data_IF_214788724174
#
_entry.id   IF_214788724174
#
_cell.length_a   1.000
_cell.length_b   1.000
_cell.length_c   1.000
_cell.angle_alpha   90.00
_cell.angle_beta   90.00
_cell.angle_gamma   90.00
#
_symmetry.space_group_name_H-M   'P 1'
#
loop_
_entity.id
_entity.type
_entity.pdbx_description
1 polymer ?
#
# COMPACT_ATOMS: atom_id res chain seq x y z
N UNK A 1 -23.29 15.05 2.45
CA UNK A 1 -22.94 16.35 2.78
C UNK A 1 -21.90 16.70 3.33
N UNK A 2 -21.20 15.87 3.05
CA UNK A 2 -19.90 16.35 4.19
C UNK A 2 -18.44 15.57 3.29
N UNK A 3 -19.02 15.06 1.94
CA UNK A 3 -17.03 14.52 1.39
C UNK A 3 -16.71 15.42 0.49
N UNK A 4 -17.08 15.80 -0.31
CA UNK A 4 -16.67 17.26 -1.34
C UNK A 4 -16.37 18.34 -0.75
N UNK A 5 -17.18 18.56 0.80
CA UNK A 5 -16.84 19.81 2.12
C UNK A 5 -15.45 19.33 2.47
N UNK A 6 -15.23 18.04 2.51
CA UNK A 6 -13.49 17.83 3.10
C UNK A 6 -12.58 17.70 2.36
N UNK A 7 -12.88 17.95 1.24
CA UNK A 7 -11.79 18.38 -0.18
C UNK A 7 -11.65 19.57 -0.85
N UNK A 8 -13.39 20.90 -0.72
CA UNK A 8 -13.53 21.74 -1.24
C UNK A 8 -12.60 22.86 0.01
N UNK A 9 -13.17 22.41 1.20
CA UNK A 9 -13.31 23.02 2.59
C UNK A 9 -11.84 23.23 3.11
N UNK A 10 -11.05 22.15 3.08
CA UNK A 10 -9.65 22.09 2.90
C UNK A 10 -8.87 22.24 1.57
N UNK A 11 -8.93 23.36 1.24
CA UNK A 11 -8.42 23.85 -0.19
C UNK A 11 -6.61 23.44 0.02
N UNK A 12 -6.55 22.20 0.22
CA UNK A 12 -4.92 21.80 -0.42
C UNK A 12 -4.78 21.70 -1.81
N UNK A 13 -4.50 22.69 -2.00
CA UNK A 13 -3.61 23.89 -2.96
C UNK A 13 -2.01 22.84 -3.54
N UNK A 14 -2.56 22.47 -3.92
CA UNK A 14 -0.67 21.56 -4.48
C UNK A 14 0.26 22.44 -4.36
N UNK A 15 0.85 22.47 -3.38
CA UNK A 15 1.99 23.69 -3.20
C UNK A 15 2.94 23.43 -3.17
N UNK A 16 3.36 21.74 -2.84
CA UNK A 16 4.05 21.15 -2.31
C UNK A 16 4.11 19.35 -3.21
N UNK A 17 3.76 19.98 -4.51
CA UNK A 17 3.57 18.84 -5.39
C UNK A 17 4.07 19.25 -6.74
N UNK A 18 4.28 18.68 -7.82
CA UNK A 18 3.75 19.12 -9.26
C UNK A 18 3.28 17.92 -9.70
N UNK A 19 2.34 18.14 -10.83
CA UNK A 19 1.87 16.79 -11.81
C UNK A 19 3.30 16.62 -12.57
N UNK A 20 3.60 15.03 -12.91
CA UNK A 20 4.42 14.50 -13.66
C UNK A 20 3.37 14.24 -15.37
N UNK A 21 4.46 14.73 -16.05
CA UNK A 21 4.33 14.74 -17.88
C UNK A 21 4.10 13.47 -17.72
N UNK A 22 2.64 12.88 -18.41
CA UNK A 22 2.48 11.67 -18.56
C UNK A 22 3.29 10.91 -19.61
N UNK A 23 4.10 11.97 -20.25
CA UNK A 23 5.16 11.03 -21.10
C UNK A 23 6.58 10.58 -20.24
N UNK A 24 6.61 10.94 -19.02
CA UNK A 24 7.93 10.22 -18.41
C UNK A 24 7.98 9.05 -17.76
N UNK A 25 6.37 8.66 -18.37
CA UNK A 25 6.11 7.58 -17.17
C UNK A 25 5.20 6.40 -17.94
N UNK A 26 4.95 5.12 -17.91
CA UNK A 26 4.63 4.00 -18.36
C UNK A 26 3.29 3.61 -17.03
N UNK A 27 1.63 3.74 -17.65
CA UNK A 27 0.96 3.29 -16.73
C UNK A 27 0.71 1.81 -16.69
N UNK A 28 0.96 1.44 -18.26
CA UNK A 28 0.47 0.18 -18.95
C UNK A 28 -0.74 0.26 -19.04
N UNK A 29 -1.84 1.12 -19.77
CA UNK A 29 -3.10 0.84 -19.61
C UNK A 29 -4.06 1.39 -18.40
N UNK A 30 -3.68 1.25 -17.18
CA UNK A 30 -3.89 1.68 -15.77
C UNK A 30 -3.56 3.06 -15.60
N UNK A 31 -5.10 3.64 -14.78
CA UNK A 31 -4.69 5.16 -14.26
C UNK A 31 -4.99 5.51 -15.25
N UNK A 32 -5.69 5.69 -16.21
CA UNK A 32 -5.49 6.63 -17.51
C UNK A 32 -6.07 8.23 -17.31
N UNK A 33 -7.06 8.68 -16.07
CA UNK A 33 -7.92 9.81 -15.63
C UNK A 33 -7.02 10.04 -14.85
N UNK A 34 -6.06 9.75 -13.88
CA UNK A 34 -5.26 9.92 -12.93
C UNK A 34 -3.99 10.73 -13.16
N UNK A 35 -3.64 12.00 -12.55
CA UNK A 35 -2.48 12.61 -12.24
C UNK A 35 -1.70 12.07 -11.23
N UNK A 36 -0.77 11.74 -11.77
CA UNK A 36 0.87 11.22 -11.01
C UNK A 36 1.29 12.20 -10.79
N UNK A 37 1.73 12.88 -9.02
CA UNK A 37 1.93 13.82 -8.83
C UNK A 37 3.77 13.58 -7.67
N UNK A 38 4.71 14.30 -7.46
CA UNK A 38 5.44 14.36 -7.03
C UNK A 38 5.99 15.37 -5.88
N UNK A 39 6.08 14.88 -4.79
CA UNK A 39 6.88 16.07 -3.97
C UNK A 39 8.26 16.24 -4.45
N UNK A 40 8.13 18.13 -3.59
CA UNK A 40 9.49 18.53 -4.41
C UNK A 40 10.64 18.03 -3.24
N UNK A 41 10.54 17.91 -2.14
CA UNK A 41 11.07 17.45 -1.01
C UNK A 41 11.20 16.18 -0.59
N UNK A 42 11.41 15.01 -1.74
CA UNK A 42 10.83 13.58 -1.34
C UNK A 42 12.29 12.93 -0.63
N UNK A 43 13.44 13.82 -0.56
CA UNK A 43 14.60 12.96 0.36
C UNK A 43 14.09 13.52 1.59
N UNK A 44 13.22 13.94 2.01
CA UNK A 44 12.87 13.77 3.40
C UNK A 44 12.07 12.87 3.69
N UNK A 45 11.68 11.88 3.11
CA UNK A 45 10.60 10.90 2.92
C UNK A 45 12.13 9.96 2.60
N UNK A 46 12.86 9.71 1.64
CA UNK A 46 13.73 9.01 1.69
C UNK A 46 14.72 8.73 2.98
N UNK A 47 14.73 10.07 3.90
CA UNK A 47 15.49 9.59 4.54
C UNK A 47 15.14 9.13 5.73
N UNK A 48 13.59 8.72 6.11
CA UNK A 48 13.00 8.18 6.71
C UNK A 48 12.96 6.24 6.97
N UNK A 49 12.83 6.60 5.56
CA UNK A 49 13.11 5.01 4.46
C UNK A 49 14.63 4.84 5.03
N UNK A 50 15.97 5.14 5.23
CA UNK A 50 17.03 5.07 5.18
C UNK A 50 17.53 4.76 6.96
N UNK A 51 16.59 5.49 7.86
CA UNK A 51 16.54 5.58 9.50
C UNK A 51 15.69 4.11 9.76
N UNK A 52 14.89 3.85 8.76
CA UNK A 52 14.32 2.33 9.50
C UNK A 52 15.23 1.21 8.79
N UNK A 53 16.29 1.43 7.64
CA UNK A 53 16.39 0.21 7.27
C UNK A 53 17.95 0.39 8.36
N UNK A 54 18.46 1.47 8.61
CA UNK A 54 18.81 1.64 9.41
C UNK A 54 18.67 0.79 10.93
N UNK A 55 17.55 1.18 11.36
CA UNK A 55 17.15 0.55 12.49
C UNK A 55 17.34 -1.09 12.57
N UNK A 56 16.34 -1.38 11.25
CA UNK A 56 15.90 -3.14 11.37
C UNK A 56 17.69 -3.40 11.03
N UNK A 57 18.65 -2.91 10.22
CA UNK A 57 19.89 -3.76 10.13
C UNK A 57 20.31 -4.03 11.49
N UNK A 58 20.52 -2.82 12.61
CA UNK A 58 20.56 -2.74 13.94
C UNK A 58 19.72 -3.37 14.97
N UNK A 59 18.91 -3.87 14.61
CA UNK A 59 17.64 -4.38 15.87
C UNK A 59 17.46 -5.73 15.68
N UNK A 60 17.00 -5.43 14.01
CA UNK A 60 16.18 -7.15 13.83
C UNK A 60 17.65 -8.07 13.44
N UNK A 61 18.76 -7.81 12.75
CA UNK A 61 19.68 -7.94 12.22
C UNK A 61 19.67 -8.74 10.86
N UNK A 62 18.22 -8.90 9.84
CA UNK A 62 18.35 -9.59 8.89
C UNK A 62 18.52 -8.13 7.80
N UNK A 63 19.29 -8.64 6.50
CA UNK A 63 18.83 -8.15 5.25
C UNK A 63 17.55 -8.81 4.57
N UNK A 64 17.11 -7.44 4.10
CA UNK A 64 16.01 -7.69 3.72
C UNK A 64 16.12 -8.35 1.79
N UNK A 65 15.41 -9.04 1.12
CA UNK A 65 15.60 -9.55 0.14
C UNK A 65 15.53 -8.46 -1.19
N UNK A 66 14.14 -7.60 -1.04
CA UNK A 66 13.06 -6.88 -1.66
C UNK A 66 13.86 -5.43 -1.71
N UNK A 67 13.17 -4.82 -2.79
CA UNK A 67 13.74 -3.49 -2.44
C UNK A 67 12.30 -3.01 -1.78
N UNK A 68 12.28 -1.83 -0.77
CA UNK A 68 11.26 -1.13 -0.07
C UNK A 68 11.15 0.39 -0.53
N UNK A 69 10.63 0.82 0.40
CA UNK A 69 9.70 2.38 -0.27
C UNK A 69 10.35 3.10 -1.45
N UNK A 70 12.00 2.80 -1.24
CA UNK A 70 12.31 3.81 -2.20
C UNK A 70 12.66 3.45 -3.40
N UNK A 71 12.30 4.20 -4.38
CA UNK A 71 12.73 4.43 -5.55
C UNK A 71 13.60 5.32 -6.47
N UNK A 72 15.00 5.51 -6.69
CA UNK A 72 16.03 6.17 -7.02
C UNK A 72 15.26 6.93 -8.31
N UNK A 73 14.14 6.45 -9.67
CA UNK A 73 14.26 6.67 -10.74
C UNK A 73 13.30 7.63 -10.91
N UNK A 74 12.01 7.11 -10.38
CA UNK A 74 10.57 8.25 -10.09
C UNK A 74 10.45 8.43 -8.49
N UNK A 75 10.68 7.76 -7.87
CA UNK A 75 10.17 9.12 -6.19
C UNK A 75 9.87 7.81 -5.60
N UNK A 76 10.18 7.82 -4.03
CA UNK A 76 9.64 6.92 -2.82
C UNK A 76 7.78 6.70 -3.09
N UNK A 77 8.00 5.38 -2.92
CA UNK A 77 6.46 5.47 -2.91
C UNK A 77 5.74 5.95 -1.79
N UNK A 78 6.03 6.65 -0.88
CA UNK A 78 5.49 7.61 0.15
C UNK A 78 4.98 9.19 -0.22
N UNK A 79 5.61 9.24 -0.73
CA UNK A 79 5.49 11.01 -1.79
C UNK A 79 5.04 10.57 -3.11
N UNK A 80 4.84 9.70 -3.81
CA UNK A 80 3.51 9.25 -5.26
C UNK A 80 2.78 8.71 -4.29
N UNK A 81 2.53 8.04 -3.39
CA UNK A 81 1.19 8.07 -3.08
C UNK A 81 0.82 9.06 -2.23
N UNK A 82 1.41 9.89 -1.58
CA UNK A 82 0.79 10.77 -0.80
C UNK A 82 1.74 12.29 -1.16
N UNK A 83 1.44 12.86 -2.63
CA UNK A 83 1.75 13.81 -3.02
C UNK A 83 1.36 15.35 -1.98
N UNK A 84 0.40 14.55 -1.31
CA UNK A 84 0.15 16.08 -0.18
C UNK A 84 0.20 15.92 1.15
N UNK A 85 1.56 15.44 1.67
CA UNK A 85 2.06 15.06 2.84
C UNK A 85 2.63 16.48 3.61
N UNK A 86 2.03 16.20 4.54
CA UNK A 86 2.47 17.29 5.23
C UNK A 86 3.98 16.71 5.19
N UNK A 87 4.68 18.63 5.51
CA UNK A 87 5.94 18.40 5.49
C UNK A 87 7.08 17.69 6.90
N UNK A 88 6.23 17.96 8.35
CA UNK A 88 6.45 18.15 9.37
C UNK A 88 6.06 15.87 9.75
N UNK A 89 5.30 15.73 8.69
CA UNK A 89 4.76 14.18 8.69
C UNK A 89 5.67 13.37 7.53
N UNK A 90 6.77 13.95 7.03
CA UNK A 90 7.10 13.49 6.06
C UNK A 90 7.49 12.17 6.39
N UNK A 91 9.14 12.80 6.97
CA UNK A 91 9.96 11.38 7.56
C UNK A 91 9.66 10.39 7.86
N UNK A 92 8.10 10.61 8.94
CA UNK A 92 7.73 9.34 9.91
C UNK A 92 7.39 8.26 9.12
N UNK A 93 6.49 9.24 8.23
CA UNK A 93 5.00 8.38 6.98
C UNK A 93 6.30 7.38 5.80
N UNK A 94 7.46 8.08 5.73
CA UNK A 94 8.83 7.42 5.06
C UNK A 94 9.13 6.10 6.18
N UNK A 95 9.25 6.50 6.92
CA UNK A 95 9.97 5.66 8.54
C UNK A 95 9.34 3.96 8.36
N UNK A 96 7.68 4.56 8.21
CA UNK A 96 6.26 3.64 8.82
C UNK A 96 6.30 2.78 7.59
N UNK A 97 6.06 3.36 6.20
CA UNK A 97 6.00 2.28 4.88
C UNK A 97 7.22 1.31 4.70
N UNK A 98 8.17 2.26 5.11
CA UNK A 98 9.73 1.02 4.80
C UNK A 98 10.09 -0.27 5.87
N UNK A 99 9.17 0.18 6.98
CA UNK A 99 9.18 -0.67 8.03
C UNK A 99 8.15 -1.68 7.51
N UNK A 100 6.84 -1.42 7.25
CA UNK A 100 5.91 -1.95 6.23
C UNK A 100 6.25 -3.06 5.65
N UNK A 101 7.14 -2.72 4.28
CA UNK A 101 7.91 -3.47 3.42
C UNK A 101 8.81 -4.38 4.01
N UNK A 102 9.58 -4.18 5.19
CA UNK A 102 10.21 -5.00 5.54
C UNK A 102 9.76 -5.99 6.26
N UNK A 103 8.86 -5.41 7.01
CA UNK A 103 8.06 -6.62 7.85
C UNK A 103 7.56 -7.99 6.69
N UNK A 104 6.61 -7.21 6.08
CA UNK A 104 6.01 -7.64 4.97
C UNK A 104 7.07 -8.92 4.05
N UNK A 105 8.26 -8.48 3.64
CA UNK A 105 9.17 -9.60 3.13
C UNK A 105 9.60 -10.64 4.06
N UNK A 106 9.67 -10.11 5.15
CA UNK A 106 10.28 -11.06 6.47
C UNK A 106 8.93 -12.51 6.70
N UNK A 107 7.36 -11.81 6.31
CA UNK A 107 6.67 -12.56 6.47
C UNK A 107 6.46 -13.32 5.57
N UNK A 108 6.50 -13.26 4.44
CA UNK A 108 6.65 -13.93 3.19
C UNK A 108 7.79 -14.88 3.32
N UNK A 109 9.13 -14.20 3.36
CA UNK A 109 10.10 -16.01 3.86
C UNK A 109 9.56 -16.40 5.18
N UNK A 110 8.98 -16.19 6.40
CA UNK A 110 8.46 -16.86 7.09
C UNK A 110 7.63 -18.34 6.54
N UNK A 111 6.83 -17.88 5.86
CA UNK A 111 5.71 -18.19 5.38
C UNK A 111 6.17 -19.97 4.22
N UNK A 112 7.26 -19.43 3.72
CA UNK A 112 8.21 -20.15 2.85
C UNK A 112 9.38 -21.32 4.46
N UNK A 113 8.90 -21.15 5.40
CA UNK A 113 9.23 -22.21 6.06
C UNK A 113 10.60 -22.76 6.78
N UNK A 114 11.76 -22.64 5.83
CA UNK A 114 12.99 -22.99 5.83
C UNK A 114 14.00 -21.64 5.85
N UNK A 115 13.48 -20.52 4.74
CA UNK A 115 14.01 -19.67 5.03
C UNK A 115 14.51 -19.06 5.61
N UNK A 116 14.15 -18.65 6.54
CA UNK A 116 14.06 -18.05 8.12
C UNK A 116 15.43 -18.64 8.62
N UNK A 117 15.43 -20.07 8.76
CA UNK A 117 16.45 -20.88 9.24
C UNK A 117 17.97 -20.76 8.56
N UNK A 118 17.52 -20.87 7.09
CA UNK A 118 18.59 -20.51 6.05
C UNK A 118 19.59 -18.94 6.01
N UNK A 119 18.61 -18.48 6.14
CA UNK A 119 19.16 -16.95 6.09
C UNK A 119 19.58 -16.71 7.01
N UNK A 120 18.99 -16.48 8.49
CA UNK A 120 19.91 -16.80 9.68
C UNK A 120 21.03 -17.41 9.68
N UNK A 121 20.72 -18.77 9.15
CA UNK A 121 22.26 -19.60 9.34
C UNK A 121 23.39 -18.79 7.96
N UNK A 122 22.69 -18.23 6.99
CA UNK A 122 23.60 -17.66 5.83
C UNK A 122 23.90 -16.22 5.80
N UNK A 123 23.48 -15.18 6.64
CA UNK A 123 24.09 -13.94 6.57
C UNK A 123 24.42 -13.77 7.84
N UNK A 124 24.98 -14.28 9.14
CA UNK A 124 25.89 -14.29 10.49
C UNK A 124 26.88 -15.53 10.59
N UNK A 125 28.20 -15.42 10.13
CA UNK A 125 29.06 -16.21 10.38
C UNK A 125 29.00 -16.14 12.08
N UNK A 126 28.98 -17.87 12.30
CA UNK A 126 29.36 -18.18 13.77
C UNK A 126 28.07 -18.02 15.24
N UNK A 127 27.90 -19.25 15.65
CA UNK A 127 27.53 -19.23 16.66
C UNK A 127 26.14 -19.57 18.20
N UNK A 128 25.55 -18.77 17.51
CA UNK A 128 24.33 -18.56 17.96
C UNK A 128 22.90 -19.82 17.53
N UNK A 129 22.25 -20.20 18.40
CA UNK A 129 21.09 -21.03 17.67
C UNK A 129 20.49 -20.22 16.84
N UNK A 130 19.58 -20.52 16.34
CA UNK A 130 18.41 -20.07 15.34
C UNK A 130 17.42 -19.63 16.14
N UNK A 131 16.83 -20.12 17.39
CA UNK A 131 15.74 -19.70 18.38
C UNK A 131 15.99 -18.33 18.84
N UNK A 132 17.20 -18.13 19.20
CA UNK A 132 17.73 -16.96 19.54
C UNK A 132 17.39 -15.89 18.53
N UNK A 133 18.06 -16.26 17.48
CA UNK A 133 17.96 -15.20 16.44
C UNK A 133 16.58 -14.70 16.17
N UNK A 134 15.86 -15.72 15.91
CA UNK A 134 14.47 -15.81 16.13
C UNK A 134 13.95 -14.35 17.23
N UNK A 135 14.24 -14.78 18.48
CA UNK A 135 13.53 -14.34 19.78
C UNK A 135 14.17 -12.50 19.78
N UNK A 136 15.33 -12.62 19.27
CA UNK A 136 15.92 -11.03 18.77
C UNK A 136 15.56 -10.38 17.57
N UNK A 137 15.75 -10.73 16.32
CA UNK A 137 14.45 -10.46 15.39
C UNK A 137 13.04 -9.90 16.33
N UNK A 138 12.70 -10.86 16.85
CA UNK A 138 10.77 -10.12 17.31
C UNK A 138 11.26 -9.29 18.02
N UNK A 139 12.13 -9.17 18.71
CA UNK A 139 12.78 -7.81 19.84
C UNK A 139 12.99 -6.71 19.16
N UNK A 140 13.67 -6.68 18.36
CA UNK A 140 14.21 -5.87 17.41
C UNK A 140 12.54 -4.93 16.72
N UNK A 141 12.08 -6.15 15.78
CA UNK A 141 10.63 -5.73 15.41
C UNK A 141 9.74 -4.88 16.43
N UNK A 142 9.51 -5.00 17.52
CA UNK A 142 8.81 -5.07 18.75
C UNK A 142 9.36 -3.37 19.41
N UNK A 143 10.79 -3.05 19.53
CA UNK A 143 11.25 -2.06 19.39
C UNK A 143 10.57 -0.96 18.56
N UNK A 144 11.34 -1.19 17.53
CA UNK A 144 10.83 -0.37 15.98
C UNK A 144 9.31 0.20 16.48
N UNK A 145 8.37 -1.06 16.29
CA UNK A 145 6.94 -0.75 16.04
C UNK A 145 6.25 0.18 17.53
N UNK A 146 7.41 0.19 18.83
CA UNK A 146 7.15 1.35 20.11
C UNK A 146 7.56 2.36 19.57
N UNK A 147 8.85 2.75 19.30
CA UNK A 147 9.46 3.88 18.44
C UNK A 147 8.35 4.40 17.46
N UNK A 148 7.54 3.85 16.43
CA UNK A 148 6.74 4.66 15.28
C UNK A 148 5.29 4.88 16.42
N UNK A 149 4.84 3.98 17.15
CA UNK A 149 3.56 4.58 18.14
C UNK A 149 4.15 5.49 18.70
N UNK A 150 5.37 5.62 19.53
CA UNK A 150 5.33 7.13 20.59
C UNK A 150 5.39 7.95 19.58
N UNK A 151 6.47 7.69 18.34
CA UNK A 151 6.23 8.88 17.18
C UNK A 151 4.72 9.38 16.54
N UNK A 152 3.90 8.55 15.97
CA UNK A 152 2.43 8.84 15.75
C UNK A 152 1.96 9.32 16.42
N UNK A 153 1.52 8.76 17.84
CA UNK A 153 1.08 9.50 18.92
C UNK A 153 1.01 10.86 19.42
N UNK A 154 2.32 11.12 19.53
CA UNK A 154 2.83 12.33 19.94
C UNK A 154 2.53 13.56 18.78
N UNK A 155 2.33 13.17 17.39
CA UNK A 155 1.80 13.93 16.66
C UNK A 155 0.59 14.38 16.31
N UNK A 156 0.19 12.94 16.46
CA UNK A 156 -2.06 12.94 16.28
C UNK A 156 -2.18 11.43 16.79
N UNK A 157 -2.77 11.77 18.12
CA UNK A 157 -3.44 10.68 18.80
C UNK A 157 -4.73 10.17 18.45
N UNK A 158 -5.41 10.99 17.95
CA UNK A 158 -6.97 10.72 17.50
C UNK A 158 -6.44 9.38 16.05
N UNK A 159 -5.91 10.11 14.98
CA UNK A 159 -5.53 8.86 14.00
C UNK A 159 -4.38 8.07 14.30
N UNK A 160 -3.53 8.58 15.16
CA UNK A 160 -2.46 7.43 14.90
C UNK A 160 -2.95 6.67 15.85
N UNK A 161 -4.60 6.07 16.62
CA UNK A 161 -4.79 5.16 17.23
C UNK A 161 -5.84 4.35 16.37
N UNK A 162 -6.04 5.28 15.21
CA UNK A 162 -6.87 4.46 13.99
C UNK A 162 -5.60 3.73 13.22
N UNK A 163 -4.53 3.98 13.01
CA UNK A 163 -3.33 3.38 12.61
C UNK A 163 -3.26 2.18 13.36
N UNK A 164 -3.04 2.04 14.75
CA UNK A 164 -2.93 1.03 15.50
C UNK A 164 -3.64 0.01 15.30
N UNK A 165 -4.63 0.32 15.30
CA UNK A 165 -6.08 -0.72 15.38
C UNK A 165 -6.14 -1.49 14.33
N UNK A 166 -5.80 -0.52 13.02
CA UNK A 166 -5.72 -1.12 11.54
C UNK A 166 -4.18 -1.67 11.31
N UNK A 167 -3.39 -1.79 11.91
CA UNK A 167 -2.10 -2.42 11.96
C UNK A 167 -2.50 -3.85 12.19
N UNK A 168 -3.15 -3.66 13.81
CA UNK A 168 -3.23 -4.57 14.54
C UNK A 168 -4.58 -5.85 13.92
N UNK A 169 -5.30 -5.21 13.24
CA UNK A 169 -6.41 -5.98 12.66
C UNK A 169 -5.67 -6.67 11.69
N UNK A 170 -4.70 -5.95 10.87
CA UNK A 170 -4.02 -6.58 9.66
C UNK A 170 -3.31 -7.94 9.70
N UNK A 171 -2.41 -7.62 11.28
CA UNK A 171 -1.34 -8.60 11.41
C UNK A 171 -2.40 -9.87 12.17
N UNK A 172 -3.27 -9.56 12.71
CA UNK A 172 -4.70 -10.14 13.39
C UNK A 172 -4.85 -11.67 12.44
N UNK A 173 -5.69 -10.95 11.21
CA UNK A 173 -6.34 -11.81 10.46
C UNK A 173 -5.48 -12.50 9.12
N UNK A 174 -4.20 -12.33 9.86
CA UNK A 174 -2.97 -13.27 9.44
C UNK A 174 -2.54 -12.93 7.95
N UNK A 175 -2.13 -11.59 8.25
CA UNK A 175 -0.91 -10.99 6.75
C UNK A 175 0.12 -12.44 6.57
N UNK A 176 -0.36 -12.97 5.61
CA UNK A 176 0.56 -14.46 5.30
C UNK A 176 -0.26 -15.50 6.10
N UNK A 177 -0.90 -15.92 6.77
CA UNK A 177 -1.62 -17.41 6.84
C UNK A 177 -2.43 -17.80 5.98
N UNK A 178 -2.55 -17.42 4.89
CA UNK A 178 -3.02 -18.10 3.44
C UNK A 178 -2.44 -19.16 2.73
N UNK A 179 -1.82 -19.86 3.81
CA UNK A 179 -1.36 -21.24 2.87
C UNK A 179 -2.82 -22.54 2.67
N UNK A 180 -2.67 -22.51 1.17
CA UNK A 180 -3.42 -22.74 0.96
C UNK A 180 -5.46 -22.58 1.23
N UNK A 181 -5.27 -21.02 0.92
CA UNK A 181 -7.02 -21.03 0.54
C UNK A 181 -7.24 -20.73 -1.17
N UNK A 182 -8.22 -21.85 -1.06
CA UNK A 182 -8.86 -22.21 -1.99
C UNK A 182 -9.99 -21.22 -2.41
N UNK A 183 -10.07 -20.67 -3.85
CA UNK A 183 -10.73 -19.49 -4.17
C UNK A 183 -11.64 -20.24 -4.97
N UNK A 184 -13.03 -20.18 -4.78
CA UNK A 184 -14.17 -20.65 -5.85
C UNK A 184 -14.67 -19.90 -7.05
N UNK A 185 -14.32 -18.69 -6.53
CA UNK A 185 -14.56 -17.34 -7.53
C UNK A 185 -13.10 -16.31 -7.59
N UNK A 186 -13.32 -15.19 -8.84
CA UNK A 186 -12.49 -13.99 -8.59
C UNK A 186 -12.99 -13.14 -7.39
N UNK A 187 -14.26 -13.51 -7.19
CA UNK A 187 -15.15 -12.51 -6.20
C UNK A 187 -14.65 -13.14 -4.58
N UNK A 188 -14.59 -13.81 -4.39
CA UNK A 188 -13.88 -14.27 -3.10
C UNK A 188 -12.70 -13.87 -2.89
N UNK A 189 -11.73 -14.21 -4.21
CA UNK A 189 -10.51 -13.68 -3.97
C UNK A 189 -10.40 -12.67 -3.84
N UNK A 190 -11.37 -11.32 -4.63
CA UNK A 190 -11.37 -9.88 -4.05
C UNK A 190 -11.69 -9.41 -2.28
N UNK A 191 -12.83 -9.97 -2.13
CA UNK A 191 -13.14 -9.96 -0.83
C UNK A 191 -12.16 -10.62 0.42
N UNK A 192 -11.37 -11.19 0.00
CA UNK A 192 -10.01 -11.82 0.54
C UNK A 192 -8.80 -10.39 0.63
N UNK A 193 -8.70 -10.15 -0.49
CA UNK A 193 -7.64 -9.59 -1.26
C UNK A 193 -8.00 -7.86 -0.07
N UNK A 194 -8.73 -7.54 -0.40
CA UNK A 194 -9.15 -6.00 0.28
C UNK A 194 -9.05 -6.08 1.66
N UNK A 195 -9.28 -7.05 2.55
CA UNK A 195 -8.01 -7.48 3.74
C UNK A 195 -6.49 -7.76 3.92
N UNK A 196 -5.95 -8.60 3.21
CA UNK A 196 -4.46 -8.56 3.11
C UNK A 196 -3.81 -7.55 2.57
N UNK A 197 -4.30 -6.64 1.56
CA UNK A 197 -3.44 -5.74 0.93
C UNK A 197 -3.35 -4.54 1.98
N UNK A 198 -3.47 -5.01 3.37
CA UNK A 198 -3.67 -3.85 4.26
C UNK A 198 -3.94 -2.28 4.05
N UNK A 199 -5.32 -2.64 3.22
CA UNK A 199 -5.72 -1.29 2.06
C UNK A 199 -6.34 0.36 3.54
N UNK A 200 -6.72 -0.62 4.69
CA UNK A 200 -7.33 0.23 5.44
C UNK A 200 -6.15 0.73 6.40
N UNK A 201 -5.26 -0.08 6.69
CA UNK A 201 -4.52 0.67 7.02
C UNK A 201 -3.39 2.30 6.50
N UNK A 202 -3.07 1.34 5.06
CA UNK A 202 -2.31 2.36 4.41
C UNK A 202 -2.90 3.57 4.71
N UNK A 203 -4.59 3.63 3.96
CA UNK A 203 -5.53 4.83 4.09
C UNK A 203 -5.20 5.61 5.31
N UNK A 204 -5.51 5.00 6.71
CA UNK A 204 -4.71 6.01 7.78
C UNK A 204 -3.71 6.35 7.45
N UNK A 205 -2.58 6.01 7.34
CA UNK A 205 -1.50 6.61 7.67
C UNK A 205 -1.22 7.55 6.32
N UNK A 206 -2.44 7.38 5.62
CA UNK A 206 -2.20 8.68 4.18
C UNK A 206 -3.08 9.79 4.80
N UNK A 207 -4.15 9.78 5.60
CA UNK A 207 -5.19 10.81 6.22
C UNK A 207 -3.84 11.38 7.20
N UNK A 208 -3.04 10.81 8.20
CA UNK A 208 -2.40 11.02 9.36
C UNK A 208 -1.45 11.74 8.22
N UNK A 209 -0.51 10.93 7.58
CA UNK A 209 0.34 12.30 6.48
C UNK A 209 -0.33 13.13 6.08
N UNK A 210 -1.47 13.57 5.58
CA UNK A 210 -1.96 14.57 4.73
C UNK A 210 -2.72 15.73 6.57
N UNK A 211 -2.47 15.23 7.74
CA UNK A 211 -3.45 15.62 8.37
C UNK A 211 -4.67 15.77 8.36
N UNK A 212 -5.27 15.22 7.90
CA UNK A 212 -6.89 14.51 7.82
C UNK A 212 -7.35 13.77 8.48
N UNK A 213 -8.61 14.64 9.21
CA UNK A 213 -9.43 13.98 10.15
C UNK A 213 -10.65 13.89 10.09
N UNK A 214 -11.04 12.50 9.82
CA UNK A 214 -12.42 12.32 9.02
C UNK A 214 -13.35 12.26 10.34
N UNK A 215 -14.95 12.73 10.39
CA UNK A 215 -15.76 12.27 11.39
C UNK A 215 -16.05 10.56 11.03
N UNK A 216 -16.51 9.77 11.88
CA UNK A 216 -17.15 8.32 11.59
C UNK A 216 -18.50 8.70 10.13
N UNK A 217 -18.98 9.99 10.32
CA UNK A 217 -19.83 10.23 8.94
C UNK A 217 -19.31 10.47 7.63
N UNK A 218 -18.34 10.94 7.47
CA UNK A 218 -17.23 11.30 6.62
C UNK A 218 -16.81 9.90 6.60
N UNK A 219 -16.49 9.12 7.26
CA UNK A 219 -15.41 7.60 7.16
C UNK A 219 -16.85 6.76 6.24
N UNK A 220 -17.77 7.24 6.69
CA UNK A 220 -19.09 5.55 6.27
C UNK A 220 -19.39 6.61 4.90
N UNK A 221 -19.44 7.62 4.79
CA UNK A 221 -19.73 8.14 3.17
C UNK A 221 -18.41 7.99 2.34
N UNK A 222 -17.49 7.70 3.02
CA UNK A 222 -16.64 7.64 1.57
C UNK A 222 -15.94 6.29 1.83
N UNK A 223 -16.52 5.13 2.65
CA UNK A 223 -15.97 3.75 2.67
C UNK A 223 -16.04 3.06 1.31
N UNK A 224 -17.35 3.23 0.45
CA UNK A 224 -17.49 2.89 -0.75
C UNK A 224 -16.07 3.16 -1.74
N UNK A 225 -16.19 4.46 -2.10
CA UNK A 225 -14.65 5.05 -2.40
C UNK A 225 -13.51 4.68 -2.20
N UNK A 226 -13.26 4.43 -1.03
CA UNK A 226 -11.91 3.41 -0.19
C UNK A 226 -12.08 2.29 -0.27
N UNK A 227 -12.73 1.59 -0.19
CA UNK A 227 -12.89 0.41 -1.02
C UNK A 227 -12.13 0.04 -2.60
N UNK A 228 -12.86 0.90 -3.38
CA UNK A 228 -12.59 0.67 -4.62
C UNK A 228 -11.04 0.76 -4.39
N UNK A 229 -10.67 1.91 -4.16
CA UNK A 229 -9.31 2.42 -4.30
C UNK A 229 -8.10 1.27 -3.61
N UNK A 230 -8.55 0.61 -2.41
CA UNK A 230 -7.68 -0.44 -1.78
C UNK A 230 -7.48 -1.73 -3.34
N UNK A 231 -8.71 -1.85 -3.88
CA UNK A 231 -9.18 -3.05 -4.44
C UNK A 231 -8.28 -2.62 -5.97
N UNK A 232 -8.27 -1.31 -6.17
CA UNK A 232 -7.50 -0.76 -7.74
C UNK A 232 -6.15 -1.28 -7.43
N UNK A 233 -5.46 -0.65 -5.66
CA UNK A 233 -4.37 -0.45 -5.43
C UNK A 233 -3.96 -2.54 -5.87
N UNK A 234 -4.33 -2.89 -4.97
CA UNK A 234 -4.09 -4.60 -4.42
C UNK A 234 -3.89 -5.20 -6.20
N UNK A 235 -4.73 -5.15 -7.13
CA UNK A 235 -4.99 -5.75 -8.54
C UNK A 235 -3.93 -5.00 -9.28
N UNK A 236 -3.42 -3.69 -9.06
CA UNK A 236 -2.27 -3.00 -9.66
C UNK A 236 -1.14 -4.28 -9.03
N UNK A 237 -0.65 -4.34 -7.75
CA UNK A 237 0.26 -4.81 -7.17
C UNK A 237 0.21 -6.11 -7.84
N UNK A 238 -0.57 -6.92 -7.88
CA UNK A 238 -0.58 -8.20 -8.05
C UNK A 238 -0.39 -8.53 -9.94
N UNK A 239 -0.47 -7.57 -10.34
CA UNK A 239 -0.54 -7.69 -12.40
C UNK A 239 1.35 -7.68 -11.93
N UNK A 240 1.46 -6.10 -11.51
CA UNK A 240 3.12 -5.92 -11.79
C UNK A 240 4.07 -6.62 -10.69
N UNK A 241 3.58 -7.08 -9.54
CA UNK A 241 4.58 -7.88 -8.99
C UNK A 241 4.66 -10.02 -9.40
N UNK A 242 3.48 -9.98 -9.63
CA UNK A 242 3.66 -11.39 -10.29
C UNK A 242 4.62 -12.23 -10.76
N UNK A 243 5.34 -11.87 -11.77
CA UNK A 243 6.68 -12.10 -12.20
C UNK A 243 7.91 -12.31 -11.07
N UNK A 244 7.82 -11.66 -10.46
CA UNK A 244 8.66 -11.42 -9.34
C UNK A 244 8.43 -12.52 -7.92
N UNK A 245 7.03 -12.45 -7.80
CA UNK A 245 6.86 -13.19 -7.19
C UNK A 245 6.59 -14.46 -7.34
N UNK A 246 6.02 -15.22 -8.67
CA UNK A 246 6.11 -16.18 -9.24
C UNK A 246 7.21 -17.00 -9.59
N UNK A 247 8.33 -16.03 -9.57
CA UNK A 247 9.76 -16.97 -9.43
C UNK A 247 10.09 -17.44 -8.48
N UNK A 248 9.68 -16.20 -7.51
CA UNK A 248 9.86 -16.92 -6.15
C UNK A 248 9.32 -18.30 -5.45
N UNK A 249 7.74 -18.05 -5.71
CA UNK A 249 7.37 -19.35 -5.33
C UNK A 249 7.40 -20.67 -6.14
N UNK A 250 8.28 -20.75 -7.44
CA UNK A 250 8.77 -21.62 -8.45
C UNK A 250 10.16 -22.01 -7.74
N UNK A 251 11.37 -21.44 -7.13
CA UNK A 251 12.22 -21.76 -6.35
C UNK A 251 12.26 -22.04 -5.11
N UNK A 252 11.58 -22.04 -4.06
CA UNK A 252 10.77 -22.87 -3.14
C UNK A 252 10.46 -24.33 -2.92
N UNK A 253 10.13 -24.94 -4.56
CA UNK A 253 9.87 -25.98 -4.53
C UNK A 253 8.00 -26.57 -3.58
N UNK A 254 7.49 -25.54 -3.34
CA UNK A 254 6.35 -25.51 -3.22
C UNK A 254 4.97 -25.35 -4.34
N UNK A 255 5.99 -25.48 -5.55
CA UNK A 255 5.04 -25.01 -6.81
C UNK A 255 4.06 -26.36 -7.37
N UNK A 256 4.06 -27.37 -6.37
CA UNK A 256 3.41 -28.12 -5.99
C UNK A 256 1.62 -27.84 -6.04
N UNK A 257 1.51 -26.74 -4.81
CA UNK A 257 0.17 -26.61 -4.22
C UNK A 257 -0.43 -25.62 -5.19
N UNK A 258 -1.22 -25.89 -5.89
CA UNK A 258 -2.06 -24.58 -6.53
C UNK A 258 -2.07 -23.58 -5.83
N UNK A 259 -2.68 -23.98 -4.60
CA UNK A 259 -3.57 -22.90 -3.71
C UNK A 259 -2.56 -22.08 -3.06
N UNK A 260 -1.04 -22.20 -2.69
CA UNK A 260 -0.26 -21.78 -2.16
C UNK A 260 0.14 -20.20 -2.76
N UNK A 261 -0.17 -20.07 -3.80
CA UNK A 261 0.30 -18.28 -4.06
C UNK A 261 -1.09 -17.71 -4.22
N UNK A 262 -0.99 -16.53 -3.55
CA UNK A 262 -2.24 -15.81 -3.26
C UNK A 262 -1.51 -14.04 -4.32
N UNK A 263 -2.40 -14.66 -5.65
CA UNK A 263 -1.46 -13.32 -6.28
C UNK A 263 -2.92 -13.32 -7.51
N UNK A 264 -3.91 -12.89 -7.92
CA UNK A 264 -4.90 -12.29 -8.69
C UNK A 264 -4.62 -12.67 -9.92
N UNK A 265 -3.29 -12.99 -10.70
CA UNK A 265 -3.05 -13.15 -12.33
C UNK A 265 -3.06 -14.68 -11.79
N UNK A 266 -2.45 -15.18 -10.65
CA UNK A 266 -2.46 -16.92 -10.59
C UNK A 266 -3.93 -17.37 -10.50
N UNK A 267 -4.35 -16.73 -9.63
CA UNK A 267 -6.34 -16.83 -9.42
C UNK A 267 -6.86 -17.42 -11.18
N UNK A 268 -7.02 -15.74 -11.70
CA UNK A 268 -7.17 -15.97 -12.70
C UNK A 268 -7.37 -16.98 -14.01
N UNK A 269 -6.00 -17.55 -13.94
CA UNK A 269 -4.99 -18.56 -14.63
C UNK A 269 -5.99 -20.08 -14.23
N UNK A 270 -6.31 -20.36 -12.83
CA UNK A 270 -6.36 -21.41 -11.84
C UNK A 270 -8.00 -21.11 -12.38
N UNK A 271 -8.85 -20.11 -12.33
CA UNK A 271 -9.84 -20.57 -12.18
C UNK A 271 -10.60 -20.61 -13.76
N UNK A 272 -9.87 -20.11 -14.77
CA UNK A 272 -10.44 -19.81 -15.89
C UNK A 272 -9.48 -20.84 -16.70
N UNK A 273 -8.44 -21.19 -16.40
CA UNK A 273 -7.83 -21.96 -17.16
C UNK A 273 -6.89 -21.17 -18.47
N UNK A 274 -6.94 -20.08 -17.78
CA UNK A 274 -5.93 -18.93 -18.75
C UNK A 274 -4.27 -19.21 -18.82
N UNK A 275 -3.47 -18.72 -20.15
CA UNK A 275 -2.46 -18.31 -19.70
C UNK A 275 -1.92 -17.16 -19.04
N UNK A 276 -0.21 -17.14 -18.88
CA UNK A 276 -0.67 -15.85 -17.98
C UNK A 276 -0.54 -14.35 -18.48
N UNK A 277 -0.50 -14.15 -20.17
CA UNK A 277 -0.60 -12.94 -20.56
C UNK A 277 -2.07 -13.03 -20.70
N UNK A 278 -2.64 -13.79 -20.93
CA UNK A 278 -3.84 -13.84 -20.81
C UNK A 278 -4.93 -13.55 -19.50
N UNK A 279 -4.37 -13.96 -18.27
CA UNK A 279 -4.50 -13.72 -16.94
C UNK A 279 -5.00 -12.43 -16.80
N UNK A 280 -3.13 -11.59 -17.06
CA UNK A 280 -2.70 -10.23 -16.56
C UNK A 280 -3.84 -9.52 -17.72
N UNK A 281 -4.14 -9.79 -18.59
CA UNK A 281 -5.09 -9.22 -19.56
C UNK A 281 -6.34 -8.51 -18.53
N UNK A 282 -6.52 -9.78 -18.69
CA UNK A 282 -8.21 -10.17 -17.38
C UNK A 282 -7.78 -9.38 -16.17
N UNK A 283 -6.59 -9.30 -15.47
CA UNK A 283 -6.61 -8.45 -14.41
C UNK A 283 -6.94 -7.00 -14.40
N UNK A 284 -5.58 -6.77 -16.01
CA UNK A 284 -6.21 -5.04 -16.26
C UNK A 284 -7.44 -4.99 -16.38
N UNK A 285 -8.17 -6.02 -17.49
CA UNK A 285 -9.73 -4.89 -18.39
C UNK A 285 -10.38 -5.00 -16.69
N UNK A 286 -10.35 -5.89 -15.64
CA UNK A 286 -11.14 -5.75 -13.93
C UNK A 286 -10.50 -4.56 -13.19
N UNK A 287 -9.44 -4.25 -13.41
CA UNK A 287 -8.86 -3.55 -12.82
C UNK A 287 -9.32 -1.86 -13.37
N UNK A 288 -9.43 -1.61 -14.45
CA UNK A 288 -9.85 -0.47 -15.09
C UNK A 288 -11.55 -0.09 -14.70
N UNK A 289 -12.28 -1.44 -15.00
CA UNK A 289 -13.33 -1.51 -14.57
C UNK A 289 -14.03 -0.74 -13.06
N UNK A 290 -12.90 -0.98 -12.25
CA UNK A 290 -12.97 -0.52 -10.94
C UNK A 290 -12.42 0.76 -10.79
N UNK A 291 -11.59 1.58 -11.58
CA UNK A 291 -10.87 2.63 -11.68
C UNK A 291 -12.05 3.43 -12.61
N UNK A 292 -12.87 3.00 -13.34
CA UNK A 292 -14.14 3.48 -14.13
C UNK A 292 -15.28 3.46 -12.89
N UNK A 293 -15.72 2.84 -12.13
CA UNK A 293 -16.38 2.86 -11.30
C UNK A 293 -16.37 4.04 -9.93
N UNK A 294 -14.56 3.82 -9.68
CA UNK A 294 -14.29 4.94 -8.66
C UNK A 294 -14.68 6.71 -9.29
N UNK A 295 -14.29 6.43 -10.20
CA UNK A 295 -14.75 7.91 -11.01
C UNK A 295 -15.83 8.50 -10.86
N UNK A 296 -16.80 7.06 -11.12
CA UNK A 296 -17.99 7.83 -11.50
C UNK A 296 -18.48 8.07 -9.97
N UNK A 297 -18.25 7.55 -9.03
CA UNK A 297 -18.93 7.20 -7.74
C UNK A 297 -18.37 8.98 -7.21
N UNK A 298 -17.35 8.98 -7.34
CA UNK A 298 -16.37 10.18 -6.90
C UNK A 298 -17.14 11.42 -7.65
N UNK A 299 -17.81 11.38 -9.55
CA UNK A 299 -18.54 12.51 -9.50
C UNK A 299 -19.67 12.72 -9.46
N UNK A 300 -20.22 11.53 -9.07
CA UNK A 300 -21.46 11.49 -7.99
C UNK A 300 -21.98 12.19 -7.33
N UNK A 301 -20.59 11.85 -6.19
CA UNK A 301 -20.40 12.70 -4.79
C UNK A 301 -20.39 14.10 -4.70
N UNK A 302 -19.45 14.53 -5.68
CA UNK A 302 -18.70 16.31 -5.97
C UNK A 302 -19.95 16.42 -6.97
N UNK A 303 -20.71 15.92 -7.79
CA UNK A 303 -22.16 16.70 -8.52
C UNK A 303 -23.06 16.94 -7.36
N UNK A 304 -23.37 16.05 -6.50
CA UNK A 304 -24.59 15.88 -5.83
C UNK A 304 -24.31 17.33 -4.47
N UNK A 305 -22.26 17.69 -4.29
CA UNK A 305 -22.29 18.53 -3.16
C UNK A 305 -22.63 20.04 -4.24
N UNK A 306 -22.21 20.10 -5.17
CA UNK A 306 -22.06 21.09 -6.47
C UNK A 306 -23.46 21.47 -6.04
N UNK A 307 -24.57 20.57 -6.53
CA UNK A 307 -26.17 20.65 -6.54
C UNK A 307 -26.53 21.33 -5.41
N UNK A 308 -25.52 21.08 -3.91
CA UNK A 308 -26.52 21.46 -2.55
C UNK A 308 -26.04 23.09 -2.40
N UNK A 309 -24.59 22.45 -2.87
CA UNK A 309 -23.94 24.64 -3.04
C UNK A 309 -24.21 25.37 -4.17
N UNK A 310 -24.42 24.85 -5.08
CA UNK A 310 -25.35 25.88 -6.31
C UNK A 310 -26.94 26.20 -5.73
N UNK A 311 -27.24 25.84 -4.79
CA UNK A 311 -28.69 25.77 -4.38
C UNK A 311 -28.44 27.01 -2.96
N UNK A 312 -27.34 26.88 -2.43
CA UNK A 312 -27.05 27.88 -1.55
C UNK A 312 -26.19 29.11 -2.05
N UNK A 313 -25.63 28.93 -3.47
CA UNK A 313 -24.11 29.95 -3.11
C UNK A 313 -24.03 30.27 -5.13
N UNK A 314 -24.72 31.01 -5.73
CA UNK A 314 -24.49 31.30 -7.09
C UNK A 314 -23.07 31.59 -7.10
N UNK A 315 -22.08 30.97 -7.90
CA UNK A 315 -20.64 31.07 -8.89
C UNK A 315 -19.98 30.41 -7.93
N UNK A 316 -18.77 29.73 -8.80
CA UNK A 316 -17.51 30.00 -9.02
C UNK A 316 -17.67 28.10 -10.01
N UNK A 317 -17.00 28.26 -11.13
CA UNK A 317 -16.48 27.19 -11.66
C UNK A 317 -14.90 26.35 -11.38
N UNK A 318 -14.65 25.54 -11.10
CA UNK A 318 -13.12 24.55 -10.96
C UNK A 318 -13.78 23.27 -10.96
N UNK A 319 -12.69 22.68 -12.74
CA UNK A 319 -12.52 21.18 -12.20
C UNK A 319 -11.81 20.73 -11.39
N UNK A 320 -12.10 19.12 -11.01
CA UNK A 320 -11.67 18.24 -10.32
C UNK A 320 -11.03 17.26 -10.21
N UNK A 321 -9.88 17.13 -9.33
CA UNK A 321 -8.27 16.31 -9.60
C UNK A 321 -8.42 15.31 -8.02
N UNK A 322 -8.20 14.30 -8.38
CA UNK A 322 -8.15 13.30 -7.01
C UNK A 322 -7.02 12.24 -7.02
N UNK A 323 -6.19 12.53 -5.86
CA UNK A 323 -5.15 11.83 -5.66
C UNK A 323 -5.51 10.26 -5.27
N UNK A 324 -5.64 9.30 -6.23
CA UNK A 324 -5.66 7.75 -5.84
C UNK A 324 -4.27 7.40 -5.58
N UNK A 325 -3.99 6.22 -4.77
CA UNK A 325 -2.66 5.96 -4.71
C UNK A 325 -2.35 4.83 -5.96
N UNK A 326 -1.47 5.44 -6.65
CA UNK A 326 -0.87 4.78 -7.37
C UNK A 326 0.18 3.81 -6.65
N UNK A 327 -0.06 2.81 -6.88
CA UNK A 327 0.83 1.54 -6.60
C UNK A 327 1.64 1.47 -7.57
N UNK A 328 2.59 2.01 -7.96
CA UNK A 328 3.58 1.63 -8.59
C UNK A 328 4.36 0.60 -7.71
N UNK A 329 4.64 -0.82 -9.04
CA UNK A 329 5.45 -1.75 -8.74
C UNK A 329 6.81 -0.98 -8.66
N UNK A 330 7.74 -1.21 -7.68
CA UNK A 330 9.22 -0.98 -7.87
C UNK A 330 10.06 -2.03 -8.66
N UNK A 331 9.83 -2.13 -10.14
CA UNK A 331 10.85 -2.18 -11.19
C UNK A 331 11.93 -1.33 -11.07
N UNK A 332 12.72 -1.85 -10.66
CA UNK A 332 14.22 -1.89 -10.99
C UNK A 332 14.92 -2.63 -10.77
N UNK A 333 15.73 -3.45 -11.81
CA UNK A 333 16.62 -4.20 -12.10
C UNK A 333 16.95 -5.45 -11.24
#
# INVERSE_FOLDING_TARGET
MAIATLYSKYYLEYQHSEALNPSQYCTEGFCAEFVLRKRFDDGVAVAGCEAARADWGRMVGLKSTRAGCENVVTGSFATLCLPMIASERMWITGYIFEYAFLHDNLTDATKQTDALNEQLVNSLSTAMKPQILAAEAKSGMKQMHEFMTERILSIDKVTGMKILKAWKRFISHGAGSGKNIHFDSFDSFVNYRLVDVAGEWVDYVMRFGMSLNLTDEEERCAAPLSRLAYLIAALHNDYVSFDVEYAIFRDDGEAESLHAFTNGVWVMMYLNGMGVDEAKEAIKVKTQAYENEFLRLWQDLTQNERATENVMNSQREKKAIVPVPLMLSMRTI
#
